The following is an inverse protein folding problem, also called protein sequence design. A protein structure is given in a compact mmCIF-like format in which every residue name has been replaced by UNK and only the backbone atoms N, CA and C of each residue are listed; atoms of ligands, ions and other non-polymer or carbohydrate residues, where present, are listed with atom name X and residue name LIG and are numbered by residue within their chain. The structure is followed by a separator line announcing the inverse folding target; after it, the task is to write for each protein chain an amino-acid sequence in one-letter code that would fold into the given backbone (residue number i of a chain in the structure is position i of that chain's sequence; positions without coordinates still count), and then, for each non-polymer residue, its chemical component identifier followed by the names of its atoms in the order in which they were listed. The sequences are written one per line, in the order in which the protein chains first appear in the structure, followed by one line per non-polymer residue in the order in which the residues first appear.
data_IF_828239689687
#
_entry.id   IF_828239689687
#
_cell.length_a   1.000
_cell.length_b   1.000
_cell.length_c   1.000
_cell.angle_alpha   90.00
_cell.angle_beta   90.00
_cell.angle_gamma   90.00
#
_symmetry.space_group_name_H-M   'P 1'
#
loop_
_entity.id
_entity.type
_entity.pdbx_description
1 polymer ?
#
# COMPACT_ATOMS: atom_id res chain seq x y z
N UNK A 1 -6.50 -14.76 23.71
CA UNK A 1 -6.48 -12.99 23.72
C UNK A 1 -7.52 -13.06 22.34
N UNK A 2 -8.69 -11.80 23.05
CA UNK A 2 -9.44 -11.98 21.73
C UNK A 2 -8.75 -11.26 20.31
N UNK A 3 -9.02 -11.35 19.34
CA UNK A 3 -8.19 -11.41 17.92
C UNK A 3 -8.59 -9.79 17.98
N UNK A 4 -9.19 -8.94 18.17
CA UNK A 4 -9.12 -7.46 18.32
C UNK A 4 -8.07 -6.85 19.42
N UNK A 5 -7.93 -7.47 20.06
CA UNK A 5 -6.33 -6.60 20.86
C UNK A 5 -5.51 -6.99 20.41
N UNK A 6 -5.26 -7.16 19.09
CA UNK A 6 -4.02 -6.84 18.27
C UNK A 6 -4.20 -5.34 17.26
N UNK A 7 -5.19 -5.58 16.92
CA UNK A 7 -5.72 -4.25 16.38
C UNK A 7 -5.17 -3.63 17.30
N UNK A 8 -5.71 -3.31 17.91
CA UNK A 8 -6.04 -2.37 19.26
C UNK A 8 -4.59 -1.99 19.66
N UNK A 9 -3.69 -2.92 19.97
CA UNK A 9 -2.53 -2.51 19.80
C UNK A 9 -1.86 -1.49 18.82
N UNK A 10 -2.28 -1.68 17.15
CA UNK A 10 -1.64 -1.22 15.99
C UNK A 10 -1.87 0.26 16.27
N UNK A 11 -3.14 0.22 16.12
CA UNK A 11 -4.13 1.72 17.17
C UNK A 11 -2.83 2.44 17.66
N UNK A 12 -2.54 2.06 18.46
CA UNK A 12 -1.37 3.14 19.48
C UNK A 12 0.24 3.25 18.48
N UNK A 13 0.20 2.28 17.68
CA UNK A 13 1.21 2.77 17.01
C UNK A 13 0.58 4.26 15.84
N UNK A 14 -0.19 3.84 15.34
CA UNK A 14 -0.97 4.66 14.05
C UNK A 14 -1.26 6.27 15.31
N UNK A 15 -1.83 6.50 15.86
CA UNK A 15 -2.29 7.40 16.81
C UNK A 15 -0.69 8.31 17.10
N UNK A 16 0.75 7.44 17.26
CA UNK A 16 1.77 8.29 17.66
C UNK A 16 2.23 8.45 16.05
N UNK A 17 1.98 7.93 14.96
CA UNK A 17 2.20 8.47 13.84
C UNK A 17 1.42 10.01 13.29
N UNK A 18 0.30 10.22 13.97
CA UNK A 18 -0.37 11.00 13.78
C UNK A 18 -0.39 12.45 14.68
N UNK A 19 0.45 11.67 15.93
CA UNK A 19 0.75 12.82 16.61
C UNK A 19 2.04 13.53 15.78
N UNK A 20 2.74 12.73 15.48
CA UNK A 20 4.06 13.16 14.13
C UNK A 20 3.28 14.36 13.11
N UNK A 21 2.36 13.79 12.53
CA UNK A 21 1.86 14.91 11.47
C UNK A 21 1.07 15.88 11.97
N UNK A 22 0.97 16.24 13.26
CA UNK A 22 0.58 17.51 13.80
C UNK A 22 1.98 18.44 14.36
N UNK A 23 2.87 17.45 14.21
CA UNK A 23 4.02 18.76 14.44
C UNK A 23 4.72 18.93 13.25
N UNK A 24 4.46 17.85 12.47
CA UNK A 24 4.96 19.00 10.60
C UNK A 24 3.79 19.27 10.54
N UNK A 25 2.57 19.58 10.39
CA UNK A 25 1.66 20.88 10.10
C UNK A 25 1.53 22.17 10.80
N UNK A 26 2.23 21.73 11.85
CA UNK A 26 3.29 22.98 12.03
C UNK A 26 4.24 23.70 11.52
N UNK A 27 5.19 23.32 11.06
CA UNK A 27 5.82 23.79 9.77
C UNK A 27 5.73 24.44 8.62
N UNK A 28 4.52 23.29 8.15
CA UNK A 28 3.89 23.60 7.03
C UNK A 28 3.46 24.61 7.17
N UNK A 29 2.43 25.22 8.29
CA UNK A 29 1.90 27.16 8.42
C UNK A 29 3.16 27.79 8.58
N UNK A 30 4.45 27.60 8.57
CA UNK A 30 5.61 27.90 8.72
C UNK A 30 6.37 28.61 7.59
N UNK A 31 5.79 28.23 6.57
CA UNK A 31 6.24 27.73 5.06
C UNK A 31 6.89 26.56 4.87
N UNK A 32 7.32 25.72 5.81
CA UNK A 32 8.55 24.65 5.66
C UNK A 32 8.02 23.39 5.21
N UNK A 33 8.15 22.49 4.63
CA UNK A 33 7.84 21.03 4.49
C UNK A 33 9.47 20.70 4.84
N UNK A 34 9.14 19.10 5.33
CA UNK A 34 10.25 18.10 5.64
C UNK A 34 9.53 17.15 4.89
N UNK A 35 10.58 16.79 3.19
CA UNK A 35 9.46 15.71 2.24
C UNK A 35 10.13 14.41 2.88
N UNK A 36 10.98 14.10 3.69
CA UNK A 36 11.68 12.86 4.06
C UNK A 36 10.40 12.60 4.74
N UNK A 37 10.23 13.33 5.92
CA UNK A 37 9.13 13.05 7.01
C UNK A 37 7.67 12.99 6.24
N UNK A 38 7.36 13.38 5.24
CA UNK A 38 6.13 12.98 4.03
C UNK A 38 5.90 11.96 3.42
N UNK A 39 7.33 11.59 3.23
CA UNK A 39 7.48 10.11 2.28
C UNK A 39 7.35 9.01 3.53
N UNK A 40 8.33 8.96 4.59
CA UNK A 40 8.19 8.07 6.01
C UNK A 40 6.24 7.84 6.29
N UNK A 41 5.84 9.57 6.53
CA UNK A 41 4.17 9.07 6.84
C UNK A 41 3.36 8.81 5.47
N UNK A 42 3.68 8.49 4.57
CA UNK A 42 3.19 8.24 3.31
C UNK A 42 3.43 6.42 3.21
N UNK A 43 4.42 6.42 3.28
CA UNK A 43 5.00 4.94 3.38
C UNK A 43 4.23 4.15 4.60
N UNK A 44 4.35 4.62 6.05
CA UNK A 44 3.43 4.53 7.35
C UNK A 44 2.24 3.93 6.90
N UNK A 45 1.62 4.91 6.58
CA UNK A 45 0.24 4.92 6.55
C UNK A 45 -0.60 4.20 5.44
N UNK A 46 0.21 3.77 4.10
CA UNK A 46 0.01 3.02 2.92
C UNK A 46 0.37 1.22 3.77
N UNK A 47 0.96 1.32 4.10
CA UNK A 47 2.19 -0.07 4.12
C UNK A 47 1.59 -0.59 5.92
N UNK A 48 1.22 0.39 6.71
CA UNK A 48 1.18 -0.30 8.27
C UNK A 48 -0.34 -0.01 8.58
N UNK A 49 -0.38 1.60 8.48
CA UNK A 49 -2.28 1.39 8.74
C UNK A 49 -3.20 0.91 7.83
N UNK A 50 -2.84 1.16 6.31
CA UNK A 50 -3.52 0.55 5.34
C UNK A 50 -3.29 -1.11 4.92
N UNK A 51 -2.31 -1.15 5.06
CA UNK A 51 -1.82 -2.42 3.74
C UNK A 51 -2.41 -3.82 5.35
N UNK A 52 -1.61 -3.28 6.20
CA UNK A 52 -1.09 -3.98 7.49
C UNK A 52 -2.63 -4.31 8.32
N UNK A 53 -3.41 -3.20 8.80
CA UNK A 53 -4.40 -3.11 9.84
C UNK A 53 -5.51 -2.98 9.14
N UNK A 54 -5.57 -2.06 8.31
CA UNK A 54 -7.14 -2.18 7.67
C UNK A 54 -7.02 -3.37 6.91
N UNK A 55 -6.37 -3.52 6.28
CA UNK A 55 -6.41 -5.18 5.90
C UNK A 55 -6.66 -6.37 6.78
N UNK A 56 -6.27 -6.66 8.00
CA UNK A 56 -6.91 -7.62 8.97
C UNK A 56 -8.41 -7.51 9.04
N UNK A 57 -8.67 -6.13 9.20
CA UNK A 57 -10.00 -5.55 9.15
C UNK A 57 -10.50 -5.76 7.87
N UNK A 58 -10.49 -5.44 6.74
CA UNK A 58 -11.42 -5.94 5.38
C UNK A 58 -11.42 -6.75 5.25
N UNK A 59 -9.98 -7.84 5.02
CA UNK A 59 -9.78 -9.31 4.49
C UNK A 59 -10.15 -10.15 5.30
N UNK A 60 -10.23 -10.21 6.22
CA UNK A 60 -10.36 -11.16 7.21
C UNK A 60 -11.32 -11.05 8.33
N UNK A 61 -11.67 -9.96 9.26
CA UNK A 61 -12.72 -9.35 10.30
C UNK A 61 -13.95 -8.92 9.59
N UNK A 62 -14.37 -8.36 8.84
CA UNK A 62 -15.50 -7.99 7.82
C UNK A 62 -16.06 -8.73 6.96
N UNK A 63 -15.08 -9.37 6.18
CA UNK A 63 -15.27 -10.76 5.69
C UNK A 63 -15.67 -11.78 6.54
N UNK A 64 -15.50 -12.12 7.70
CA UNK A 64 -15.95 -13.09 8.96
C UNK A 64 -17.25 -12.41 8.93
N UNK A 65 -17.64 -11.07 9.21
CA UNK A 65 -18.81 -10.55 9.69
C UNK A 65 -19.96 -10.47 8.04
N UNK A 66 -19.72 -10.39 7.15
CA UNK A 66 -20.32 -10.36 6.11
C UNK A 66 -21.44 -11.84 6.03
N UNK A 67 -20.77 -13.09 6.79
CA UNK A 67 -21.12 -13.95 7.00
C UNK A 67 -21.98 -14.29 8.00
N UNK A 68 -22.17 -13.05 8.87
CA UNK A 68 -23.28 -13.36 10.15
C UNK A 68 -24.01 -12.45 9.46
N UNK A 69 -25.48 -12.87 10.48
CA UNK A 69 -26.65 -11.92 10.97
C UNK A 69 -26.52 -10.70 11.53
N UNK A 70 -25.71 -9.69 10.99
CA UNK A 70 -25.57 -8.48 11.86
C UNK A 70 -26.47 -7.64 12.68
N UNK A 71 -26.51 -7.20 13.43
CA UNK A 71 -27.53 -6.19 13.77
C UNK A 71 -27.21 -5.10 12.67
N UNK A 72 -28.74 -3.73 12.34
CA UNK A 72 -28.31 -3.15 11.35
C UNK A 72 -27.70 -2.19 11.99
N UNK A 73 -27.26 -1.79 12.83
CA UNK A 73 -26.49 -0.45 13.45
C UNK A 73 -25.11 -1.26 13.49
N UNK A 74 -24.35 -2.42 13.40
CA UNK A 74 -22.87 -2.68 13.46
C UNK A 74 -23.05 -2.67 11.75
N UNK A 75 -23.88 -2.99 10.84
CA UNK A 75 -23.82 -3.14 9.30
C UNK A 75 -23.30 -1.92 9.19
N UNK A 76 -24.34 -0.99 9.70
CA UNK A 76 -23.87 0.96 9.02
C UNK A 76 -22.73 1.35 9.59
N UNK A 77 -22.14 1.27 10.98
CA UNK A 77 -20.96 1.42 11.10
C UNK A 77 -19.71 0.65 10.53
N UNK A 78 -19.76 -0.80 10.03
CA UNK A 78 -19.21 -1.29 9.43
C UNK A 78 -18.58 -0.93 7.64
N UNK A 79 -19.97 -0.51 6.90
CA UNK A 79 -20.18 0.26 5.80
C UNK A 79 -19.33 1.87 6.27
N UNK A 80 -19.48 2.42 7.13
CA UNK A 80 -19.07 3.55 7.54
C UNK A 80 -16.97 3.41 7.69
N UNK A 81 -16.97 2.60 8.37
CA UNK A 81 -15.50 2.61 8.43
C UNK A 81 -14.58 2.27 7.63
N UNK A 82 -15.31 1.17 6.47
CA UNK A 82 -14.79 0.89 4.66
C UNK A 82 -14.72 2.25 4.33
N UNK A 83 -15.91 3.06 4.00
CA UNK A 83 -15.71 4.59 3.32
C UNK A 83 -14.42 4.90 3.60
N UNK A 84 -14.43 5.29 5.74
CA UNK A 84 -13.09 5.93 5.70
C UNK A 84 -11.83 5.38 5.54
N UNK A 85 -11.90 3.81 5.08
CA UNK A 85 -10.77 3.79 4.79
C UNK A 85 -10.32 3.71 3.19
N UNK A 86 -11.14 4.09 2.46
CA UNK A 86 -11.07 4.36 0.99
C UNK A 86 -10.83 6.16 0.84
N UNK A 87 -11.58 6.69 1.61
CA UNK A 87 -11.38 8.22 2.29
C UNK A 87 -9.52 8.21 2.71
N UNK A 88 -8.99 7.34 3.60
CA UNK A 88 -7.89 7.69 3.57
C UNK A 88 -6.52 7.24 2.83
N UNK A 89 -6.42 6.09 1.81
CA UNK A 89 -5.92 5.98 0.74
C UNK A 89 -5.60 6.95 -0.42
N UNK A 90 -7.02 7.16 -0.32
CA UNK A 90 -7.37 8.83 -1.23
C UNK A 90 -6.28 9.62 -0.93
N UNK A 91 -6.62 9.79 0.79
CA UNK A 91 -5.80 11.01 0.92
C UNK A 91 -4.32 11.39 1.22
N UNK A 92 -3.95 9.90 1.54
CA UNK A 92 -2.02 9.73 1.34
C UNK A 92 -1.78 9.78 -0.07
N UNK A 93 -2.46 9.32 -1.15
CA UNK A 93 -2.15 9.59 -2.30
C UNK A 93 -1.82 10.85 -2.76
N UNK A 94 -2.65 11.82 -2.36
CA UNK A 94 -2.99 13.05 -2.65
C UNK A 94 -2.01 13.93 -2.10
N UNK A 95 -1.54 13.47 -0.85
CA UNK A 95 -0.68 13.97 0.07
C UNK A 95 0.89 13.84 -0.80
N UNK A 96 1.21 12.74 -1.40
CA UNK A 96 2.15 12.12 -1.88
C UNK A 96 2.19 13.64 -3.34
N UNK A 97 1.12 13.37 -3.69
CA UNK A 97 1.50 14.45 -5.40
C UNK A 97 1.34 15.70 -4.70
N UNK A 98 0.47 16.20 -3.70
CA UNK A 98 1.39 17.73 -3.48
C UNK A 98 2.26 17.91 -2.86
N UNK A 99 3.02 17.33 -2.31
CA UNK A 99 4.34 16.99 -1.83
C UNK A 99 5.25 16.59 -3.15
N UNK A 100 5.37 16.24 -3.92
CA UNK A 100 6.36 16.21 -5.11
C UNK A 100 5.77 17.38 -5.83
N UNK A 101 4.73 17.99 -5.88
CA UNK A 101 4.56 19.27 -7.00
C UNK A 101 5.00 20.50 -5.87
N UNK A 102 5.04 20.52 -4.50
CA UNK A 102 6.00 21.20 -3.86
C UNK A 102 7.47 21.41 -4.07
N UNK A 103 8.25 20.04 -4.46
CA UNK A 103 9.51 20.03 -4.58
C UNK A 103 9.94 20.51 -6.13
N UNK A 104 8.84 20.22 -7.08
CA UNK A 104 8.93 20.62 -8.55
C UNK A 104 9.27 22.71 -7.99
N UNK A 105 9.11 23.27 -7.25
CA UNK A 105 9.09 24.85 -7.05
C UNK A 105 7.92 25.34 -7.39
N UNK A 106 6.74 24.55 -6.90
CA UNK A 106 5.34 25.53 -6.83
C UNK A 106 5.17 25.16 -5.04
N UNK A 107 5.33 26.48 -5.19
CA UNK A 107 4.97 27.23 -3.55
C UNK A 107 3.74 27.10 -2.98
N UNK A 108 2.55 27.17 -4.20
CA UNK A 108 1.27 26.98 -3.51
C UNK A 108 0.56 25.50 -3.33
N UNK A 109 1.21 24.67 -3.56
CA UNK A 109 1.17 23.36 -2.93
C UNK A 109 1.39 22.71 -1.73
N UNK A 110 1.95 24.12 -0.87
CA UNK A 110 2.12 24.30 0.15
C UNK A 110 0.88 23.86 1.00
N UNK A 111 0.01 24.91 0.79
CA UNK A 111 -1.78 24.63 1.38
C UNK A 111 -2.18 23.67 0.53
N UNK A 112 -2.22 22.50 -0.20
CA UNK A 112 -2.15 21.39 -0.67
C UNK A 112 -2.03 20.41 0.60
N UNK A 113 -0.51 20.20 0.92
CA UNK A 113 -0.10 19.66 1.63
C UNK A 113 -0.66 19.66 3.49
N UNK A 114 -0.78 20.94 3.80
CA UNK A 114 -1.76 21.41 4.99
C UNK A 114 -2.69 20.68 4.74
N UNK A 115 -3.74 20.67 3.70
CA UNK A 115 -5.07 20.43 3.90
C UNK A 115 -4.97 18.71 4.14
N UNK A 116 -4.15 17.99 3.01
CA UNK A 116 -4.17 16.11 3.00
C UNK A 116 -3.85 16.07 4.64
N UNK A 117 -2.48 16.39 5.49
CA UNK A 117 -2.28 16.18 6.75
C UNK A 117 -3.39 16.85 7.68
N UNK A 118 -4.22 18.06 7.59
CA UNK A 118 -5.08 17.89 8.59
C UNK A 118 -6.47 16.81 8.13
N UNK A 119 -6.69 16.54 7.24
CA UNK A 119 -7.78 15.64 6.71
C UNK A 119 -7.26 14.06 7.43
N UNK A 120 -5.56 13.82 7.83
CA UNK A 120 -5.30 12.83 8.00
C UNK A 120 -5.65 12.49 9.86
N UNK A 121 -5.30 13.67 10.12
CA UNK A 121 -5.07 14.16 11.89
C UNK A 121 -6.44 14.57 12.30
N UNK A 122 -7.61 14.71 11.49
CA UNK A 122 -8.84 14.68 11.74
C UNK A 122 -9.60 13.35 11.74
N UNK A 123 -8.92 12.54 10.69
CA UNK A 123 -9.88 11.25 10.12
C UNK A 123 -9.81 10.30 11.53
N UNK A 124 -8.32 10.16 11.86
CA UNK A 124 -7.58 8.56 12.45
C UNK A 124 -7.89 8.86 14.04
N UNK A 125 -8.10 9.65 14.94
CA UNK A 125 -8.46 9.66 16.23
C UNK A 125 -9.67 9.29 16.38
N UNK A 126 -11.00 9.79 15.52
CA UNK A 126 -12.74 9.56 15.54
C UNK A 126 -12.81 8.26 15.17
N UNK A 127 -12.13 7.89 14.36
CA UNK A 127 -11.69 6.71 13.16
C UNK A 127 -11.76 5.24 14.33
N UNK A 128 -10.17 5.34 15.11
CA UNK A 128 -10.23 4.20 15.85
C UNK A 128 -10.71 4.79 17.15
N UNK A 129 -11.22 6.00 17.37
CA UNK A 129 -12.08 5.65 18.69
C UNK A 129 -13.57 4.72 18.61
N UNK A 130 -14.07 5.24 17.01
CA UNK A 130 -15.32 3.88 16.74
C UNK A 130 -14.70 2.79 17.29
N UNK A 131 -14.02 2.12 15.59
CA UNK A 131 -13.50 1.15 16.32
C UNK A 131 -13.58 0.31 17.90
N UNK A 132 -12.22 1.02 18.48
CA UNK A 132 -11.69 0.58 19.23
C UNK A 132 -13.32 0.50 20.50
N UNK A 133 -13.68 1.02 20.61
CA UNK A 133 -15.37 1.76 21.47
C UNK A 133 -16.20 1.40 21.02
N UNK A 134 -16.62 1.36 19.97
CA UNK A 134 -18.13 1.16 19.71
C UNK A 134 -17.68 -0.28 18.89
N UNK A 135 -17.27 -0.37 17.44
CA UNK A 135 -17.38 -1.64 17.14
C UNK A 135 -16.57 -2.73 17.39
N UNK A 136 -15.33 -3.31 17.99
CA UNK A 136 -14.39 -4.32 18.14
C UNK A 136 -14.94 -5.22 19.01
N UNK A 137 -15.50 -4.71 20.29
CA UNK A 137 -16.20 -5.34 21.18
C UNK A 137 -16.99 -6.24 21.02
N UNK A 138 -18.40 -5.51 20.63
CA UNK A 138 -19.81 -5.99 20.28
C UNK A 138 -19.93 -6.99 18.65
N UNK A 139 -18.75 -6.72 18.19
CA UNK A 139 -18.38 -8.17 16.95
C UNK A 139 -17.92 -9.11 17.12
N UNK A 140 -17.30 -9.16 18.37
CA UNK A 140 -16.79 -10.27 18.72
C UNK A 140 -17.96 -11.53 19.21
N UNK A 141 -19.11 -11.19 19.93
CA UNK A 141 -20.25 -11.84 20.51
C UNK A 141 -20.72 -13.03 18.48
N UNK A 142 -20.33 -12.10 17.62
CA UNK A 142 -20.65 -13.15 16.34
C UNK A 142 -20.01 -13.91 15.95
N UNK A 143 -19.14 -14.53 16.58
CA UNK A 143 -17.83 -15.01 16.50
C UNK A 143 -17.95 -16.19 17.51
N UNK A 144 -17.47 -17.42 17.05
CA UNK A 144 -17.77 -18.34 17.78
C UNK A 144 -16.05 -18.53 18.56
N UNK A 145 -15.72 -19.17 20.06
CA UNK A 145 -14.51 -19.26 20.21
C UNK A 145 -13.46 -20.06 19.07
N UNK A 146 -14.04 -21.00 18.29
CA UNK A 146 -13.12 -21.74 17.47
C UNK A 146 -12.73 -20.98 15.68
N UNK A 147 -13.73 -20.09 15.59
CA UNK A 147 -13.75 -18.76 14.76
C UNK A 147 -12.79 -17.61 15.26
N UNK A 148 -12.72 -17.20 16.22
CA UNK A 148 -11.91 -16.59 17.01
C UNK A 148 -10.18 -16.79 16.82
N UNK A 149 -10.09 -18.11 17.32
CA UNK A 149 -8.75 -18.40 17.04
C UNK A 149 -8.36 -18.52 15.97
N UNK A 150 -9.44 -19.06 15.17
CA UNK A 150 -9.17 -18.65 13.70
C UNK A 150 -8.52 -17.65 13.00
N UNK A 151 -9.14 -16.84 13.17
CA UNK A 151 -9.34 -15.29 13.16
C UNK A 151 -8.09 -15.07 13.39
N UNK A 152 -7.83 -15.06 14.70
CA UNK A 152 -6.08 -15.04 15.20
C UNK A 152 -4.54 -15.06 14.85
N UNK A 153 -5.08 -16.74 14.22
CA UNK A 153 -4.08 -17.34 13.14
C UNK A 153 -4.01 -16.90 11.67
N UNK A 154 -4.73 -16.50 11.03
CA UNK A 154 -5.27 -15.92 9.99
C UNK A 154 -4.43 -14.00 10.44
N UNK A 155 -4.56 -13.28 11.18
CA UNK A 155 -4.09 -11.93 11.76
C UNK A 155 -2.10 -12.60 11.92
N UNK A 156 -1.51 -13.19 12.54
CA UNK A 156 -0.43 -13.85 12.42
C UNK A 156 0.19 -14.39 11.23
N UNK A 157 -0.83 -14.94 10.24
CA UNK A 157 -0.30 -15.24 9.13
C UNK A 157 -0.38 -13.86 8.11
N UNK A 158 -0.77 -13.17 7.94
CA UNK A 158 -0.88 -11.60 6.96
C UNK A 158 0.48 -10.76 8.06
N UNK A 159 0.71 -10.85 8.70
CA UNK A 159 1.83 -10.16 9.51
C UNK A 159 2.58 -10.50 8.97
N UNK A 160 3.06 -12.31 9.29
CA UNK A 160 4.19 -12.77 8.78
C UNK A 160 4.08 -12.67 7.66
N UNK A 161 3.79 -12.31 6.26
CA UNK A 161 3.79 -11.96 4.88
C UNK A 161 3.84 -10.65 4.83
N UNK A 162 3.98 -9.54 5.54
CA UNK A 162 3.80 -7.85 5.47
C UNK A 162 5.68 -7.84 5.15
N UNK A 163 6.54 -8.42 5.45
CA UNK A 163 7.91 -8.20 5.44
C UNK A 163 8.08 -8.48 3.39
N UNK A 164 7.40 -9.79 3.23
CA UNK A 164 7.68 -9.93 1.48
C UNK A 164 6.67 -9.06 0.75
N UNK A 165 5.91 -8.55 0.98
CA UNK A 165 4.58 -8.27 0.30
C UNK A 165 5.38 -6.50 0.28
N UNK A 166 5.93 -5.92 1.13
CA UNK A 166 6.87 -4.88 1.23
C UNK A 166 7.34 -4.84 0.32
N UNK A 167 9.07 -5.59 0.66
CA UNK A 167 9.96 -5.34 -0.08
C UNK A 167 9.72 -5.95 -1.62
N UNK A 168 8.76 -6.80 -1.43
CA UNK A 168 8.71 -7.46 -3.20
C UNK A 168 8.05 -6.12 -4.04
N UNK A 169 7.17 -5.04 -3.48
CA UNK A 169 6.84 -4.22 -4.07
C UNK A 169 7.70 -2.87 -4.53
N UNK A 170 8.50 -3.01 -3.25
CA UNK A 170 9.86 -1.89 -3.24
C UNK A 170 10.66 -2.05 -4.42
N UNK A 171 11.19 -3.68 -4.89
CA UNK A 171 11.90 -4.12 -5.88
C UNK A 171 10.68 -4.25 -7.37
N UNK A 172 10.03 -4.19 -7.31
CA UNK A 172 8.58 -4.17 -8.41
C UNK A 172 8.51 -2.47 -8.64
N UNK A 173 8.50 -1.77 -8.00
CA UNK A 173 8.99 0.12 -8.21
C UNK A 173 10.12 -0.01 -8.78
N UNK A 174 11.45 -0.47 -8.21
CA UNK A 174 12.32 0.40 -8.99
C UNK A 174 13.10 -0.51 -10.18
N UNK A 175 11.87 -1.54 -10.64
CA UNK A 175 12.10 -2.29 -11.70
C UNK A 175 11.27 -1.51 -12.99
N UNK A 176 10.26 -1.03 -12.89
CA UNK A 176 9.57 0.00 -13.56
C UNK A 176 10.00 0.91 -13.78
N UNK A 177 10.77 1.56 -12.17
CA UNK A 177 11.22 3.31 -12.72
C UNK A 177 12.80 3.33 -13.00
N UNK A 178 12.96 1.82 -13.51
CA UNK A 178 14.37 2.11 -14.54
C UNK A 178 14.17 1.81 -16.15
N UNK A 179 13.72 3.36 -16.42
CA UNK A 179 13.47 3.46 -18.00
C UNK A 179 14.79 3.35 -18.90
N UNK A 180 15.25 2.39 -18.92
CA UNK A 180 16.33 1.28 -19.08
C UNK A 180 16.00 1.58 -20.40
N UNK A 181 17.07 2.47 -21.53
CA UNK A 181 16.99 2.45 -23.15
C UNK A 181 17.27 0.80 -23.75
N UNK A 182 17.61 -0.12 -22.60
CA UNK A 182 17.82 -1.27 -23.23
C UNK A 182 16.21 -1.90 -22.93
N UNK A 183 15.04 -1.91 -22.66
CA UNK A 183 13.97 -2.55 -22.48
C UNK A 183 14.03 -2.95 -24.17
N UNK A 184 12.85 -4.16 -24.48
CA UNK A 184 12.80 -4.38 -25.78
C UNK A 184 11.47 -5.32 -25.41
N UNK A 185 10.75 -4.99 -26.17
CA UNK A 185 9.52 -5.36 -26.61
C UNK A 185 9.15 -6.29 -27.76
N UNK A 186 8.65 -7.36 -27.86
CA UNK A 186 8.66 -8.23 -28.53
C UNK A 186 7.36 -7.68 -29.49
N UNK A 187 7.22 -7.89 -30.55
CA UNK A 187 6.60 -6.79 -31.98
C UNK A 187 5.77 -8.12 -31.90
N UNK A 188 5.18 -9.33 -32.00
CA UNK A 188 4.14 -10.16 -32.19
C UNK A 188 3.39 -10.31 -30.58
N UNK A 189 3.50 -10.08 -29.46
CA UNK A 189 2.40 -10.23 -28.20
C UNK A 189 2.96 -9.31 -27.39
N UNK A 190 3.82 -8.30 -27.40
CA UNK A 190 4.07 -6.99 -26.91
C UNK A 190 4.55 -7.40 -25.34
N UNK A 191 5.14 -8.53 -25.06
CA UNK A 191 5.82 -8.90 -24.31
C UNK A 191 7.27 -8.11 -23.84
N UNK A 192 7.71 -7.47 -22.91
CA UNK A 192 8.64 -6.49 -22.33
C UNK A 192 10.01 -7.43 -21.61
N UNK A 193 11.00 -6.95 -22.10
CA UNK A 193 12.01 -8.01 -21.51
C UNK A 193 12.92 -6.64 -20.67
N UNK A 194 12.68 -6.83 -19.60
CA UNK A 194 13.39 -5.94 -18.47
C UNK A 194 14.85 -6.84 -18.26
N UNK A 195 15.75 -6.55 -18.18
CA UNK A 195 17.00 -6.87 -17.69
C UNK A 195 17.37 -7.04 -16.60
N UNK A 196 16.63 -6.28 -15.65
CA UNK A 196 17.05 -6.02 -13.90
C UNK A 196 16.15 -7.09 -13.63
N UNK A 197 14.80 -7.98 -14.55
CA UNK A 197 14.28 -8.68 -13.87
C UNK A 197 14.95 -10.21 -14.45
N UNK A 198 15.56 -10.19 -15.74
CA UNK A 198 16.29 -11.47 -16.36
C UNK A 198 15.26 -12.12 -16.67
N UNK A 199 14.96 -13.62 -17.04
CA UNK A 199 13.76 -14.42 -17.18
C UNK A 199 14.62 -15.56 -16.47
N UNK A 200 14.43 -15.61 -15.28
CA UNK A 200 14.69 -16.76 -14.19
C UNK A 200 14.37 -18.29 -14.52
N UNK A 201 13.30 -18.39 -14.87
CA UNK A 201 12.34 -19.32 -15.48
C UNK A 201 12.86 -20.11 -16.53
N UNK A 202 13.50 -19.60 -17.18
CA UNK A 202 14.11 -19.88 -18.80
C UNK A 202 15.49 -19.50 -18.56
N UNK A 203 16.74 -19.20 -17.23
CA UNK A 203 17.66 -19.56 -17.16
C UNK A 203 18.61 -18.38 -17.01
N UNK A 204 18.17 -17.34 -17.74
CA UNK A 204 18.30 -16.07 -17.60
C UNK A 204 18.24 -15.05 -16.50
N UNK A 205 19.30 -14.96 -15.99
CA UNK A 205 19.99 -14.13 -14.36
C UNK A 205 18.75 -12.55 -14.59
N UNK A 206 18.58 -12.13 -13.40
CA UNK A 206 18.31 -10.94 -13.57
C UNK A 206 19.99 -9.90 -13.50
N UNK A 207 19.59 -8.79 -14.38
CA UNK A 207 20.85 -8.08 -14.42
C UNK A 207 21.10 -8.49 -16.01
N UNK A 208 20.71 -9.42 -16.81
CA UNK A 208 21.22 -9.65 -18.21
C UNK A 208 20.89 -8.75 -19.17
N UNK A 209 21.56 -8.41 -19.88
CA UNK A 209 21.12 -6.85 -21.01
C UNK A 209 20.70 -7.96 -21.61
N UNK A 210 19.55 -7.20 -23.11
CA UNK A 210 19.38 -8.32 -24.03
C UNK A 210 20.12 -8.75 -25.04
N UNK A 211 20.80 -7.92 -25.17
CA UNK A 211 22.62 -8.15 -25.82
C UNK A 211 23.01 -9.46 -25.46
N UNK A 212 22.96 -9.35 -24.42
CA UNK A 212 23.43 -10.37 -23.81
C UNK A 212 23.05 -12.19 -23.47
N UNK A 213 21.78 -11.92 -23.81
CA UNK A 213 21.16 -13.04 -23.96
C UNK A 213 20.99 -14.22 -25.22
N UNK A 214 21.04 -15.66 -24.23
CA UNK A 214 21.58 -16.93 -25.48
C UNK A 214 20.80 -16.64 -26.63
N UNK A 215 21.55 -17.11 -27.40
CA UNK A 215 21.29 -17.27 -28.73
C UNK A 215 20.32 -17.88 -29.40
N UNK A 216 19.58 -19.15 -28.95
CA UNK A 216 18.42 -19.54 -28.54
C UNK A 216 17.54 -18.95 -27.54
N UNK A 217 17.61 -18.12 -26.87
CA UNK A 217 16.66 -17.68 -25.92
C UNK A 217 15.30 -16.56 -27.32
N UNK A 218 14.14 -17.36 -26.51
CA UNK A 218 12.84 -16.96 -27.59
C UNK A 218 12.14 -15.95 -26.61
N UNK A 219 11.02 -15.35 -26.93
CA UNK A 219 10.07 -14.96 -26.54
C UNK A 219 9.13 -15.49 -25.28
N UNK A 220 9.19 -15.63 -23.85
CA UNK A 220 8.50 -16.89 -22.82
C UNK A 220 6.99 -16.65 -23.72
N UNK A 221 6.36 -15.98 -23.86
CA UNK A 221 5.02 -15.20 -24.07
C UNK A 221 4.81 -16.37 -25.76
N UNK A 222 5.46 -16.05 -26.64
CA UNK A 222 5.21 -16.28 -28.27
C UNK A 222 6.20 -17.37 -29.09
N UNK A 223 7.31 -17.70 -28.38
CA UNK A 223 8.24 -18.20 -28.89
C UNK A 223 9.23 -17.37 -29.99
N UNK A 224 8.63 -16.15 -30.64
CA UNK A 224 9.57 -16.23 -31.58
C UNK A 224 10.90 -15.35 -30.85
N UNK A 225 12.05 -15.48 -31.88
CA UNK A 225 13.16 -14.93 -31.72
C UNK A 225 13.52 -13.58 -31.29
N UNK A 226 14.59 -13.46 -30.40
CA UNK A 226 15.04 -11.68 -30.23
C UNK A 226 14.95 -10.84 -31.18
N UNK A 227 15.03 -11.37 -32.58
CA UNK A 227 14.73 -10.23 -33.93
C UNK A 227 13.50 -10.00 -33.87
N UNK A 228 12.69 -10.12 -33.08
CA UNK A 228 11.22 -10.20 -33.56
C UNK A 228 11.00 -8.92 -32.15
N UNK A 229 12.36 -8.14 -31.56
CA UNK A 229 11.74 -7.49 -30.54
C UNK A 229 12.33 -5.87 -31.50
N UNK A 230 11.81 -4.92 -30.46
CA UNK A 230 12.18 -3.66 -30.73
C UNK A 230 12.53 -2.73 -29.01
N UNK A 231 13.19 -1.93 -29.18
CA UNK A 231 13.42 -1.01 -28.42
C UNK A 231 12.11 -0.05 -27.62
N UNK A 232 12.14 -0.51 -26.51
CA UNK A 232 10.78 0.66 -26.34
C UNK A 232 11.00 2.19 -26.36
N UNK A 233 10.66 2.94 -26.60
CA UNK A 233 10.60 4.21 -26.84
C UNK A 233 9.71 4.88 -25.65
N UNK A 234 10.56 5.40 -24.74
CA UNK A 234 10.06 5.75 -23.64
C UNK A 234 10.12 7.32 -24.26
N UNK A 235 8.50 8.08 -24.15
CA UNK A 235 8.87 9.97 -24.26
C UNK A 235 8.87 10.22 -23.19
N UNK A 236 9.92 11.05 -22.88
CA UNK A 236 10.52 11.91 -22.00
C UNK A 236 9.37 12.78 -21.42
#
# INVERSE_FOLDING_TARGET
MLPIGLLMREHRLIERMVGNLRVEMEKVRQGGLDPVFIDQAVDFFRIYADRTHHGKEEDILFRGLQAKSLKPEHRVIMDELVSEHVYARKTVGELLKAKDVYLQGDEDALGEVEERLHRLIELYPSHIENEDRRFFYPVMEYFSPEEQEKMLQEFYVFDRSMIHEKYGGVVERVEKSCVDSSLMKCKICGYIYYPLKGDPEHGVKPGTLFEDLPSDWVCPICFVPRSMFEKVRTRM
#
